data_IF_770442541975
#
_entry.id   IF_770442541975
#
_cell.length_a   1.000
_cell.length_b   1.000
_cell.length_c   1.000
_cell.angle_alpha   90.00
_cell.angle_beta   90.00
_cell.angle_gamma   90.00
#
_symmetry.space_group_name_H-M   'P 1'
#
loop_
_entity.id
_entity.type
_entity.pdbx_description
1 polymer ?
#
# COMPACT_ATOMS: atom_id res chain seq x y z
N UNK A 1 -14.02 15.90 93.34
CA UNK A 1 -13.61 16.93 92.91
C UNK A 1 -14.34 16.26 91.19
N UNK A 2 -15.50 16.49 90.66
CA UNK A 2 -15.92 17.82 89.96
C UNK A 2 -15.05 17.95 88.80
N UNK A 3 -15.84 16.99 87.37
CA UNK A 3 -16.78 17.86 86.38
C UNK A 3 -15.65 18.08 85.66
N UNK A 4 -15.69 18.57 83.77
CA UNK A 4 -16.83 18.27 83.23
C UNK A 4 -16.78 17.54 82.05
N UNK A 5 -18.31 17.02 81.60
CA UNK A 5 -18.50 16.07 80.62
C UNK A 5 -19.02 17.40 79.49
N UNK A 6 -18.20 17.46 78.35
CA UNK A 6 -18.84 18.64 77.28
C UNK A 6 -20.12 17.96 76.72
N UNK A 7 -21.19 18.07 76.63
CA UNK A 7 -22.32 17.53 76.40
C UNK A 7 -22.93 18.77 74.95
N UNK A 8 -22.10 18.29 73.69
CA UNK A 8 -22.56 19.06 72.85
C UNK A 8 -23.99 18.71 72.61
N UNK A 9 -25.12 20.05 72.12
CA UNK A 9 -26.48 20.14 72.41
C UNK A 9 -26.59 20.12 70.84
N UNK A 10 -27.34 19.32 70.45
CA UNK A 10 -27.85 19.77 68.98
C UNK A 10 -29.11 21.31 69.06
N UNK A 11 -28.13 22.38 69.01
CA UNK A 11 -29.03 23.29 68.62
C UNK A 11 -30.08 23.60 68.10
N UNK A 12 -31.48 23.35 68.25
CA UNK A 12 -31.95 23.90 67.88
C UNK A 12 -32.15 25.30 67.06
N UNK A 13 -31.93 25.65 66.27
CA UNK A 13 -32.24 26.76 64.94
C UNK A 13 -33.41 26.33 64.71
N UNK A 14 -34.14 27.03 65.33
CA UNK A 14 -36.05 27.41 64.80
C UNK A 14 -35.40 28.07 63.05
N UNK A 15 -35.37 27.52 61.89
CA UNK A 15 -35.45 28.17 60.56
C UNK A 15 -37.00 28.07 60.46
N UNK A 16 -37.67 28.84 61.62
CA UNK A 16 -39.85 28.83 60.64
C UNK A 16 -39.53 30.72 60.35
N UNK A 17 -38.73 31.28 60.41
CA UNK A 17 -38.29 32.67 59.36
C UNK A 17 -38.75 32.98 58.50
N UNK A 18 -40.08 33.46 58.08
CA UNK A 18 -40.74 34.39 57.35
C UNK A 18 -40.96 33.47 55.80
N UNK A 19 -41.95 32.45 55.76
CA UNK A 19 -43.04 32.46 55.10
C UNK A 19 -43.21 33.94 53.92
N UNK A 20 -42.30 34.81 53.83
CA UNK A 20 -42.64 35.74 52.39
C UNK A 20 -44.32 35.14 51.60
N UNK A 21 -45.40 35.60 51.58
CA UNK A 21 -46.01 35.14 50.97
C UNK A 21 -45.87 35.86 49.66
N UNK A 22 -45.24 34.55 49.16
CA UNK A 22 -45.18 34.46 47.47
C UNK A 22 -46.73 34.53 46.76
N UNK A 23 -46.65 35.32 45.87
CA UNK A 23 -48.11 35.32 45.28
C UNK A 23 -47.82 33.77 44.58
N UNK A 24 -49.55 33.06 44.66
CA UNK A 24 -49.34 31.61 44.49
C UNK A 24 -48.62 31.95 42.80
N UNK A 25 -48.45 32.80 41.48
CA UNK A 25 -48.02 32.82 40.75
C UNK A 25 -46.70 32.50 40.54
N UNK A 26 -45.45 32.99 41.80
CA UNK A 26 -44.38 33.27 42.07
C UNK A 26 -43.55 31.13 42.39
N UNK A 27 -44.62 31.18 43.44
CA UNK A 27 -44.37 29.26 43.89
C UNK A 27 -44.66 28.71 42.26
N UNK A 28 -45.73 28.62 41.47
CA UNK A 28 -46.27 27.87 40.87
C UNK A 28 -44.55 28.12 39.81
N UNK A 29 -44.22 29.30 39.66
CA UNK A 29 -42.69 29.26 38.12
C UNK A 29 -41.85 28.66 39.31
N UNK A 30 -41.49 28.88 40.51
CA UNK A 30 -40.37 28.28 41.32
C UNK A 30 -40.78 26.74 41.14
N UNK A 31 -41.64 25.81 41.14
CA UNK A 31 -42.18 24.27 41.14
C UNK A 31 -41.29 24.37 40.24
N UNK A 32 -42.43 25.08 38.83
CA UNK A 32 -41.69 24.32 37.71
C UNK A 32 -40.48 24.50 37.20
N UNK A 33 -40.06 25.35 37.48
CA UNK A 33 -38.72 25.55 37.42
C UNK A 33 -37.63 24.58 38.16
N UNK A 34 -37.92 24.33 39.45
CA UNK A 34 -37.43 23.09 40.44
C UNK A 34 -37.43 21.57 39.63
N UNK A 35 -39.10 21.56 39.00
CA UNK A 35 -39.14 20.42 38.56
C UNK A 35 -38.54 19.85 37.28
N UNK A 36 -38.62 20.93 36.29
CA UNK A 36 -37.32 21.13 35.13
C UNK A 36 -36.25 20.76 35.69
N UNK A 37 -35.49 21.46 36.55
CA UNK A 37 -34.31 21.18 36.95
C UNK A 37 -34.10 19.68 37.46
N UNK A 38 -34.71 19.22 37.98
CA UNK A 38 -34.47 17.67 38.60
C UNK A 38 -34.65 17.30 37.43
N UNK A 39 -35.94 17.42 36.28
CA UNK A 39 -35.75 16.25 35.44
C UNK A 39 -34.32 16.48 34.12
N UNK A 40 -34.23 17.76 34.05
CA UNK A 40 -32.54 17.98 33.35
C UNK A 40 -31.46 17.16 34.09
N UNK A 41 -31.41 17.24 35.28
CA UNK A 41 -30.31 16.86 36.33
C UNK A 41 -30.06 14.78 36.12
N UNK A 42 -31.39 14.77 36.45
CA UNK A 42 -32.01 13.22 36.17
C UNK A 42 -31.27 12.43 35.04
N UNK A 43 -32.31 12.92 34.16
CA UNK A 43 -32.08 13.09 32.57
C UNK A 43 -30.45 12.88 31.65
N UNK A 44 -29.57 13.94 32.49
CA UNK A 44 -27.78 13.99 32.71
C UNK A 44 -27.69 12.33 33.31
N UNK A 45 -27.82 12.52 34.35
CA UNK A 45 -27.53 11.50 35.08
C UNK A 45 -27.54 10.65 34.27
N UNK A 46 -29.43 9.69 33.85
CA UNK A 46 -29.29 8.69 33.09
C UNK A 46 -28.59 8.34 31.86
N UNK A 47 -28.52 9.36 31.24
CA UNK A 47 -27.60 9.23 29.88
C UNK A 47 -26.12 9.16 30.07
N UNK A 48 -25.51 9.24 31.15
CA UNK A 48 -24.05 9.53 31.65
C UNK A 48 -23.50 8.00 32.03
N UNK A 49 -24.68 7.55 33.12
CA UNK A 49 -24.94 6.10 33.56
C UNK A 49 -24.76 5.19 32.60
N UNK A 50 -25.56 5.27 31.18
CA UNK A 50 -25.62 4.72 30.21
C UNK A 50 -24.89 4.47 29.47
N UNK A 51 -23.77 5.71 29.34
CA UNK A 51 -22.86 5.76 28.62
C UNK A 51 -23.32 5.65 27.25
N UNK A 52 -24.63 6.97 26.86
CA UNK A 52 -25.43 7.22 26.03
C UNK A 52 -24.18 7.83 24.76
N UNK A 53 -23.74 8.79 25.25
CA UNK A 53 -22.56 9.56 24.34
C UNK A 53 -21.20 8.78 24.23
N UNK A 54 -21.09 7.36 24.11
CA UNK A 54 -20.11 6.84 23.90
C UNK A 54 -18.65 7.13 24.24
N UNK A 55 -18.62 8.11 24.85
CA UNK A 55 -17.06 8.97 25.84
C UNK A 55 -16.13 8.21 26.90
N UNK A 56 -17.05 7.09 27.99
CA UNK A 56 -16.24 6.35 28.77
C UNK A 56 -15.60 5.13 27.78
N UNK A 57 -16.18 4.27 26.69
CA UNK A 57 -16.02 3.28 26.15
C UNK A 57 -14.84 4.08 25.27
N UNK A 58 -14.77 5.14 24.23
CA UNK A 58 -13.66 6.08 23.80
C UNK A 58 -12.64 5.94 24.18
N UNK A 59 -13.11 6.75 25.97
CA UNK A 59 -11.96 6.62 26.22
C UNK A 59 -10.79 5.38 26.87
N UNK A 60 -11.50 4.69 27.17
CA UNK A 60 -11.50 3.14 27.31
C UNK A 60 -10.12 2.46 26.82
N UNK A 61 -10.51 2.65 24.96
CA UNK A 61 -10.07 2.07 23.72
C UNK A 61 -8.91 2.55 23.66
N UNK A 62 -8.99 4.38 23.97
CA UNK A 62 -8.07 5.43 23.62
C UNK A 62 -6.34 4.97 24.89
N UNK A 63 -7.30 5.13 26.14
CA UNK A 63 -6.13 4.01 27.29
C UNK A 63 -5.40 2.89 26.75
N UNK A 64 -6.43 1.60 26.13
CA UNK A 64 -5.80 0.39 25.71
C UNK A 64 -5.29 0.31 24.45
N UNK A 65 -5.26 1.62 23.70
CA UNK A 65 -4.68 1.92 22.46
C UNK A 65 -2.64 2.58 22.96
N UNK A 66 -2.98 3.37 24.21
CA UNK A 66 -1.63 3.80 24.39
C UNK A 66 -1.09 3.00 25.22
N UNK A 67 -1.86 2.00 25.70
CA UNK A 67 -0.71 1.14 26.67
C UNK A 67 0.18 0.07 25.81
N UNK A 68 -0.78 -0.59 24.69
CA UNK A 68 0.04 -1.39 23.45
C UNK A 68 0.96 -0.43 22.97
N UNK A 69 1.12 0.89 22.70
CA UNK A 69 1.75 2.12 22.25
C UNK A 69 3.43 1.72 23.31
N UNK A 70 2.94 1.59 24.15
CA UNK A 70 4.06 1.70 25.07
C UNK A 70 4.61 0.50 25.60
N UNK A 71 3.71 -0.88 25.19
CA UNK A 71 4.17 -2.30 25.04
C UNK A 71 5.25 -2.40 24.19
N UNK A 72 4.75 -1.86 22.80
CA UNK A 72 5.88 -1.97 21.39
C UNK A 72 6.94 -1.07 21.64
N UNK A 73 6.88 -0.17 22.23
CA UNK A 73 7.94 0.65 22.66
C UNK A 73 8.87 -0.15 23.54
N UNK A 74 8.69 -0.46 24.55
CA UNK A 74 9.19 -1.32 25.09
C UNK A 74 10.12 -1.98 24.63
N UNK A 75 9.27 -3.04 23.87
CA UNK A 75 10.37 -4.43 23.05
C UNK A 75 11.05 -3.95 22.29
N UNK A 76 10.35 -3.04 21.41
CA UNK A 76 11.61 -2.23 20.59
C UNK A 76 13.51 -1.90 21.00
N UNK A 77 13.39 -1.30 22.74
CA UNK A 77 14.11 -0.63 23.55
C UNK A 77 14.79 -2.10 23.95
N UNK A 78 14.22 -2.95 24.58
CA UNK A 78 14.68 -4.23 24.73
C UNK A 78 15.29 -5.30 23.83
N UNK A 79 14.72 -5.14 22.58
CA UNK A 79 15.57 -5.25 21.29
C UNK A 79 16.96 -4.90 21.20
N UNK A 80 16.69 -3.28 21.16
CA UNK A 80 18.17 -2.62 20.50
C UNK A 80 18.88 -2.44 21.69
N UNK A 81 18.80 -2.98 22.97
CA UNK A 81 20.21 -3.07 24.14
C UNK A 81 20.24 -4.78 24.16
N UNK A 82 19.87 -5.86 23.39
CA UNK A 82 20.50 -6.75 23.48
C UNK A 82 21.00 -7.06 21.98
N UNK A 83 20.71 -6.28 21.08
CA UNK A 83 21.92 -5.80 19.95
C UNK A 83 23.02 -5.07 20.31
N UNK A 84 23.21 -4.19 21.27
CA UNK A 84 24.51 -3.75 22.27
C UNK A 84 25.12 -4.38 22.72
N UNK A 85 24.50 -5.58 23.69
CA UNK A 85 25.14 -6.15 24.69
C UNK A 85 26.21 -7.52 23.34
N UNK A 86 25.49 -7.65 22.12
CA UNK A 86 26.45 -8.69 21.13
C UNK A 86 27.23 -7.87 21.03
N UNK A 87 28.67 -7.97 21.03
CA UNK A 87 30.01 -7.11 20.55
C UNK A 87 29.93 -7.41 18.85
N UNK A 88 29.58 -6.48 18.37
CA UNK A 88 30.25 -6.60 16.60
C UNK A 88 30.94 -7.97 16.71
N UNK A 89 30.58 -8.64 15.61
CA UNK A 89 31.49 -9.56 15.05
C UNK A 89 32.36 -9.40 14.31
N UNK A 90 33.42 -9.88 15.18
CA UNK A 90 34.81 -9.75 14.67
C UNK A 90 34.95 -9.72 12.90
N UNK A 91 35.45 -9.06 12.38
CA UNK A 91 35.29 -9.72 10.83
C UNK A 91 36.73 -10.44 10.28
N UNK A 92 36.38 -11.74 11.01
CA UNK A 92 36.71 -13.00 10.46
C UNK A 92 36.08 -14.01 10.93
N UNK A 93 35.75 -14.65 9.49
CA UNK A 93 34.44 -15.40 9.77
C UNK A 93 33.17 -15.62 9.29
N UNK A 94 32.60 -14.48 8.71
CA UNK A 94 31.51 -15.07 7.95
C UNK A 94 30.93 -15.32 6.66
N UNK A 95 30.60 -16.95 6.87
CA UNK A 95 29.99 -17.83 6.35
C UNK A 95 28.67 -16.76 6.13
N UNK A 96 27.74 -16.88 4.80
CA UNK A 96 27.09 -15.98 4.59
C UNK A 96 26.30 -16.08 5.44
N UNK A 97 25.57 -15.13 6.72
CA UNK A 97 24.74 -15.81 7.47
C UNK A 97 23.21 -15.37 6.62
N UNK A 98 22.28 -16.67 6.69
CA UNK A 98 21.27 -16.72 6.42
C UNK A 98 20.24 -15.79 6.80
N UNK A 99 19.41 -14.71 6.58
CA UNK A 99 18.79 -14.05 6.82
C UNK A 99 17.63 -14.43 7.78
N UNK A 100 17.36 -13.70 8.94
CA UNK A 100 16.38 -13.96 9.37
C UNK A 100 14.94 -14.02 9.10
N UNK A 101 13.87 -14.38 9.13
CA UNK A 101 12.20 -14.38 8.38
C UNK A 101 12.22 -13.16 8.79
N UNK A 102 12.08 -12.30 9.88
CA UNK A 102 11.48 -11.23 9.77
C UNK A 102 12.50 -10.17 9.26
N UNK A 103 13.66 -10.00 9.14
CA UNK A 103 14.44 -9.42 7.69
C UNK A 103 13.83 -9.39 6.34
N UNK A 104 13.74 -10.84 6.40
CA UNK A 104 13.38 -11.04 4.93
C UNK A 104 11.43 -10.59 4.81
N UNK A 105 10.61 -9.91 5.31
CA UNK A 105 9.56 -9.54 5.64
C UNK A 105 9.98 -7.96 5.65
N UNK A 106 11.00 -7.46 5.70
CA UNK A 106 11.10 -6.38 5.93
C UNK A 106 11.58 -5.69 4.50
N UNK A 107 12.79 -6.50 4.01
CA UNK A 107 12.93 -6.58 2.77
C UNK A 107 11.93 -6.72 1.38
N UNK A 108 11.23 -7.38 1.60
CA UNK A 108 9.94 -7.63 1.12
C UNK A 108 9.03 -6.96 0.87
N UNK A 109 8.71 -6.20 1.90
CA UNK A 109 7.79 -4.91 2.49
C UNK A 109 8.49 -3.72 1.65
N UNK A 110 10.08 -3.46 1.75
CA UNK A 110 10.70 -2.56 1.03
C UNK A 110 10.55 -2.45 -0.14
N UNK A 111 10.35 -3.90 -1.12
CA UNK A 111 10.73 -4.34 -2.59
C UNK A 111 9.45 -3.74 -2.69
N UNK A 112 8.31 -3.98 -2.00
CA UNK A 112 6.91 -3.60 -2.20
C UNK A 112 6.74 -2.31 -2.27
N UNK A 113 7.09 -0.95 -1.27
CA UNK A 113 6.99 -0.29 -1.55
C UNK A 113 8.11 0.67 -1.94
N UNK A 114 9.47 0.55 -2.80
CA UNK A 114 9.99 0.68 -3.39
C UNK A 114 10.04 0.55 -5.37
N UNK A 115 8.89 -0.66 -5.34
CA UNK A 115 8.48 -0.64 -6.66
C UNK A 115 7.19 0.27 -6.86
N UNK A 116 6.62 1.24 -5.82
CA UNK A 116 5.21 2.03 -6.06
C UNK A 116 4.13 0.97 -5.78
N UNK A 117 3.72 -0.40 -4.97
CA UNK A 117 2.58 -0.36 -4.40
C UNK A 117 2.33 0.45 -2.94
N UNK A 118 1.71 0.66 -2.50
CA UNK A 118 0.98 1.25 -1.71
C UNK A 118 -0.08 0.02 -1.00
N UNK A 119 -0.35 0.53 0.62
CA UNK A 119 -1.06 -0.36 1.12
C UNK A 119 -0.66 -1.45 1.71
N UNK A 120 0.35 -1.83 1.53
CA UNK A 120 0.84 -3.44 1.17
C UNK A 120 0.71 -4.08 2.44
N UNK A 121 -0.19 -4.91 2.46
CA UNK A 121 -0.41 -6.34 3.55
C UNK A 121 0.49 -7.49 3.53
N UNK A 122 1.33 -7.67 4.58
CA UNK A 122 1.96 -8.92 4.01
C UNK A 122 1.18 -9.91 4.69
N UNK A 123 0.79 -11.04 4.33
CA UNK A 123 0.25 -12.39 4.84
C UNK A 123 0.86 -13.50 4.88
N UNK A 124 1.60 -13.90 5.81
CA UNK A 124 2.09 -15.31 6.08
C UNK A 124 0.93 -16.19 5.70
N UNK A 125 1.37 -16.98 4.84
CA UNK A 125 0.51 -18.42 4.68
C UNK A 125 0.59 -19.18 5.61
N UNK A 126 0.19 -19.87 6.42
CA UNK A 126 0.17 -21.32 7.59
C UNK A 126 0.06 -22.43 6.03
N UNK A 127 0.77 -23.38 6.42
CA UNK A 127 1.09 -24.72 5.29
C UNK A 127 -0.08 -25.32 5.96
N UNK A 128 -0.92 -25.28 4.94
CA UNK A 128 -2.43 -26.28 4.47
C UNK A 128 -1.45 -27.52 4.80
N UNK A 129 -1.87 -28.66 6.09
CA UNK A 129 -1.95 -29.85 6.20
C UNK A 129 -0.53 -30.69 5.82
N UNK A 130 0.41 -29.74 5.10
CA UNK A 130 1.88 -30.96 4.97
C UNK A 130 2.65 -30.22 5.71
N UNK A 131 3.47 -31.08 6.73
CA UNK A 131 4.22 -30.97 7.84
C UNK A 131 5.35 -29.51 7.43
N UNK A 132 5.66 -29.10 8.27
CA UNK A 132 6.48 -27.71 7.85
C UNK A 132 7.98 -28.14 7.54
N UNK A 133 7.91 -28.08 6.11
CA UNK A 133 9.35 -28.48 5.40
C UNK A 133 9.66 -27.12 5.57
N UNK A 134 10.38 -26.73 6.23
CA UNK A 134 11.21 -25.47 6.86
C UNK A 134 11.76 -24.78 5.99
N UNK A 135 11.90 -25.06 4.95
CA UNK A 135 12.65 -25.32 3.24
C UNK A 135 11.80 -23.79 2.74
N UNK A 136 10.58 -24.19 2.60
CA UNK A 136 9.33 -22.83 2.23
C UNK A 136 8.28 -22.22 2.49
N UNK A 137 8.00 -21.03 2.68
CA UNK A 137 7.43 -19.94 3.22
C UNK A 137 6.51 -19.31 2.28
N UNK A 138 5.37 -19.90 2.29
CA UNK A 138 4.40 -18.60 1.35
C UNK A 138 3.90 -17.39 1.97
N UNK A 139 3.88 -16.04 1.13
CA UNK A 139 3.72 -14.87 1.95
C UNK A 139 2.58 -14.59 0.96
N UNK A 140 1.40 -14.34 1.37
CA UNK A 140 0.44 -13.28 -0.05
C UNK A 140 0.92 -11.75 0.50
N UNK A 141 1.44 -11.27 -0.56
CA UNK A 141 1.24 -9.43 -0.13
C UNK A 141 -0.44 -9.01 -1.22
N UNK A 142 -0.82 -8.33 -0.56
CA UNK A 142 -1.69 -7.39 -0.90
C UNK A 142 -1.58 -6.09 -0.85
N UNK A 143 -1.88 -5.67 -2.32
CA UNK A 143 -1.47 -4.11 -2.20
C UNK A 143 -2.37 -3.46 -3.24
N UNK A 144 -2.42 -1.73 -3.41
CA UNK A 144 -2.50 -1.63 -4.16
C UNK A 144 -1.69 -0.79 -4.94
N UNK A 145 -1.77 -0.61 -6.79
CA UNK A 145 -0.84 -0.26 -7.55
C UNK A 145 -0.99 -0.41 -8.82
N UNK A 146 -0.35 0.22 -9.87
CA UNK A 146 -0.18 0.08 -11.64
C UNK A 146 0.12 -1.22 -11.93
N UNK A 147 0.05 -1.46 -13.05
CA UNK A 147 0.89 -2.86 -13.47
C UNK A 147 2.34 -2.56 -13.37
N UNK A 148 2.96 -1.56 -14.02
CA UNK A 148 4.05 -0.95 -14.20
C UNK A 148 4.95 -1.21 -12.47
N UNK A 149 4.52 -1.07 -11.22
CA UNK A 149 4.54 -0.89 -10.07
C UNK A 149 4.73 -2.71 -10.15
N UNK A 150 3.84 -3.31 -10.56
CA UNK A 150 3.58 -4.94 -10.44
C UNK A 150 4.70 -5.81 -11.38
N UNK A 151 5.20 -4.73 -11.84
CA UNK A 151 6.03 -5.42 -12.72
C UNK A 151 7.54 -5.01 -11.94
N UNK A 152 8.19 -3.79 -11.59
CA UNK A 152 8.72 -3.35 -10.87
C UNK A 152 9.11 -4.63 -9.21
N UNK A 153 8.05 -4.61 -8.88
CA UNK A 153 8.38 -5.90 -7.44
C UNK A 153 8.65 -7.14 -8.17
N UNK A 154 7.78 -7.87 -8.99
CA UNK A 154 8.30 -8.81 -9.73
C UNK A 154 9.67 -8.99 -10.54
N UNK A 155 10.19 -8.19 -11.14
CA UNK A 155 11.68 -7.99 -11.34
C UNK A 155 12.66 -7.62 -10.49
N UNK A 156 12.49 -6.96 -8.91
CA UNK A 156 13.03 -6.63 -7.99
C UNK A 156 13.14 -8.19 -7.34
N UNK A 157 12.13 -8.98 -7.39
CA UNK A 157 12.44 -10.62 -6.69
C UNK A 157 13.61 -11.27 -6.87
N UNK A 158 14.32 -11.07 -8.52
CA UNK A 158 15.26 -11.77 -8.76
C UNK A 158 16.56 -11.18 -8.18
N UNK A 159 16.34 -9.76 -7.56
CA UNK A 159 17.35 -9.08 -6.80
C UNK A 159 17.37 -9.20 -5.17
N UNK A 160 15.70 -10.42 -5.32
CA UNK A 160 16.00 -10.70 -3.08
C UNK A 160 17.17 -11.60 -2.95
N UNK A 161 17.37 -11.10 -1.66
CA UNK A 161 18.54 -11.91 -0.93
C UNK A 161 18.54 -13.92 -0.51
N UNK A 162 17.43 -14.17 -1.27
CA UNK A 162 17.09 -15.74 -1.41
C UNK A 162 16.40 -16.12 -1.78
N UNK A 163 16.14 -17.21 -2.79
CA UNK A 163 15.48 -17.27 -3.91
C UNK A 163 13.70 -17.31 -3.11
N UNK A 164 13.26 -16.45 -3.95
CA UNK A 164 11.83 -15.70 -3.95
C UNK A 164 10.81 -16.08 -5.39
N UNK A 165 10.28 -16.82 -5.34
CA UNK A 165 9.12 -17.18 -6.67
C UNK A 165 7.76 -17.10 -6.55
N UNK A 166 7.74 -15.94 -7.62
CA UNK A 166 5.73 -15.49 -8.00
C UNK A 166 5.18 -16.86 -7.85
N UNK A 167 4.00 -17.27 -7.16
CA UNK A 167 3.23 -18.80 -7.14
C UNK A 167 2.12 -18.53 -7.76
N UNK A 168 1.34 -16.87 -7.37
CA UNK A 168 0.25 -16.96 -7.79
C UNK A 168 -0.37 -15.28 -7.69
N UNK A 169 -0.75 -15.00 -9.01
CA UNK A 169 -1.23 -13.49 -9.09
C UNK A 169 -2.84 -13.51 -9.34
N UNK A 170 -2.80 -12.15 -8.76
CA UNK A 170 -4.56 -11.86 -9.26
C UNK A 170 -4.50 -10.25 -9.24
N UNK A 171 -5.24 -9.82 -10.14
CA UNK A 171 -4.98 -8.04 -10.65
C UNK A 171 -6.38 -7.94 -10.39
N UNK A 172 -7.25 -7.25 -9.55
CA UNK A 172 -8.61 -6.63 -9.86
C UNK A 172 -8.37 -4.99 -10.29
N UNK A 173 -9.95 -4.63 -10.69
CA UNK A 173 -9.88 -2.99 -11.45
C UNK A 173 -10.30 -2.52 -9.98
N UNK A 174 -9.69 -1.88 -9.05
CA UNK A 174 -10.20 -0.64 -7.98
C UNK A 174 -10.70 0.66 -8.69
N UNK A 175 -11.32 1.42 -7.81
CA UNK A 175 -11.92 2.47 -8.45
C UNK A 175 -10.83 3.48 -8.13
N UNK A 176 -9.24 3.54 -7.75
CA UNK A 176 -8.72 4.62 -8.02
C UNK A 176 -7.35 4.00 -8.72
N UNK A 177 -7.32 2.89 -7.92
CA UNK A 177 -5.72 1.83 -9.27
C UNK A 177 -6.29 0.36 -8.58
N UNK A 178 -5.62 -0.25 -9.49
CA UNK A 178 -6.02 -1.54 -9.32
C UNK A 178 -5.02 -2.64 -8.23
N UNK A 179 -5.76 -3.25 -8.02
CA UNK A 179 -5.61 -4.32 -6.69
C UNK A 179 -5.25 -5.20 -6.35
N UNK A 180 -3.77 -5.70 -6.35
CA UNK A 180 -2.74 -6.34 -6.68
C UNK A 180 -2.86 -7.26 -5.05
N UNK A 181 -2.84 -8.90 -5.73
CA UNK A 181 -2.26 -10.11 -4.84
C UNK A 181 -1.44 -10.81 -5.25
N UNK A 182 -0.50 -10.60 -5.04
CA UNK A 182 0.70 -11.61 -5.37
C UNK A 182 1.20 -12.72 -4.15
N UNK A 183 0.87 -14.27 -4.30
CA UNK A 183 1.80 -14.90 -3.58
C UNK A 183 2.81 -15.04 -3.90
N UNK A 184 4.01 -15.03 -2.90
CA UNK A 184 5.34 -15.54 -3.30
C UNK A 184 5.81 -16.61 -2.51
N UNK A 185 6.36 -17.39 -2.82
CA UNK A 185 7.34 -18.68 -2.17
C UNK A 185 8.83 -18.18 -1.68
N UNK A 186 9.06 -18.24 -0.39
CA UNK A 186 10.44 -17.77 0.06
C UNK A 186 11.04 -18.90 0.45
N UNK A 187 12.43 -19.03 -0.10
CA UNK A 187 13.19 -20.38 0.06
C UNK A 187 14.31 -19.79 1.05
N UNK A 188 14.49 -19.79 2.60
CA UNK A 188 15.34 -19.09 2.96
C UNK A 188 16.59 -19.70 3.26
N UNK A 189 16.73 -21.24 2.53
CA UNK A 189 17.79 -22.29 2.65
C UNK A 189 18.51 -22.01 1.65
N UNK A 190 17.91 -21.07 0.42
CA UNK A 190 18.43 -21.22 -0.86
C UNK A 190 18.91 -19.71 -1.14
N UNK A 191 20.33 -19.20 -1.29
CA UNK A 191 20.38 -18.20 -1.58
C UNK A 191 20.38 -17.55 -3.02
N UNK A 192 20.10 -16.15 -3.08
CA UNK A 192 19.79 -15.95 -4.86
C UNK A 192 21.49 -16.13 -5.60
N UNK A 193 21.31 -17.47 -6.35
CA UNK A 193 21.84 -17.25 -7.62
C UNK A 193 22.48 -15.81 -8.01
N UNK A 194 23.96 -15.29 -7.78
CA UNK A 194 23.74 -14.19 -8.53
C UNK A 194 24.23 -14.61 -9.97
N UNK A 195 22.69 -13.83 -10.63
CA UNK A 195 23.48 -14.12 -11.78
C UNK A 195 23.97 -13.49 -12.89
N UNK A 196 25.30 -14.07 -12.98
CA UNK A 196 26.00 -12.99 -13.56
C UNK A 196 26.07 -13.26 -15.47
N UNK A 197 25.20 -13.29 -15.38
CA UNK A 197 24.56 -13.77 -16.73
C UNK A 197 23.61 -13.41 -17.66
N UNK A 198 24.24 -12.13 -17.88
CA UNK A 198 23.53 -10.92 -18.97
C UNK A 198 22.60 -10.17 -18.31
N UNK A 199 22.52 -8.82 -17.96
CA UNK A 199 21.45 -8.22 -18.22
C UNK A 199 20.46 -8.77 -19.34
N UNK A 200 19.81 -9.04 -19.57
CA UNK A 200 18.04 -9.34 -19.86
C UNK A 200 17.66 -7.85 -19.18
N UNK A 201 18.68 -6.87 -19.56
CA UNK A 201 17.48 -5.66 -19.47
C UNK A 201 16.29 -6.34 -20.08
N UNK A 202 14.94 -6.55 -18.95
CA UNK A 202 13.68 -6.43 -19.27
C UNK A 202 13.61 -5.11 -19.69
N UNK A 203 13.48 -5.21 -21.79
CA UNK A 203 13.46 -4.08 -21.62
C UNK A 203 12.57 -3.27 -21.19
N UNK A 204 13.07 -2.46 -20.61
CA UNK A 204 11.75 -1.34 -20.39
C UNK A 204 11.02 -0.31 -21.25
N UNK A 205 11.19 -0.81 -22.40
CA UNK A 205 9.92 -0.69 -23.39
C UNK A 205 9.09 0.36 -22.97
N UNK A 206 8.92 1.27 -22.32
CA UNK A 206 8.01 2.22 -21.40
C UNK A 206 6.43 2.29 -22.24
N UNK A 207 6.02 1.15 -21.87
CA UNK A 207 4.60 1.39 -22.40
C UNK A 207 3.99 2.75 -21.50
N UNK A 208 4.58 3.91 -22.21
CA UNK A 208 3.74 5.43 -21.65
C UNK A 208 2.62 5.42 -21.27
N UNK A 209 1.46 4.33 -21.79
CA UNK A 209 0.15 4.23 -21.50
C UNK A 209 0.63 2.69 -20.33
N UNK A 210 0.07 2.89 -19.28
CA UNK A 210 -0.65 1.53 -18.26
C UNK A 210 -1.57 1.30 -19.33
N UNK A 211 -1.70 -0.03 -20.05
CA UNK A 211 -3.34 -0.69 -20.65
C UNK A 211 -4.56 -0.87 -19.63
N UNK A 212 -4.34 -0.68 -18.26
CA UNK A 212 -4.99 -1.09 -17.04
C UNK A 212 -5.57 0.63 -16.58
N UNK A 213 -4.72 1.39 -16.54
CA UNK A 213 -4.47 3.14 -16.28
C UNK A 213 -5.97 3.76 -16.92
N UNK A 214 -6.89 4.80 -16.20
CA UNK A 214 -7.32 5.64 -16.82
C UNK A 214 -7.04 6.76 -17.23
N UNK A 215 -7.04 6.25 -18.86
CA UNK A 215 -6.22 7.54 -20.02
C UNK A 215 -6.58 8.69 -19.47
N UNK A 216 -6.04 9.61 -18.69
CA UNK A 216 -5.92 11.03 -19.11
C UNK A 216 -5.06 11.30 -20.44
N UNK A 217 -5.99 11.58 -21.16
CA UNK A 217 -5.48 12.06 -22.58
C UNK A 217 -4.48 12.81 -22.11
N UNK A 218 -3.49 12.79 -22.52
CA UNK A 218 -2.07 13.47 -22.36
C UNK A 218 -1.88 13.88 -23.68
N UNK A 219 -2.39 14.80 -24.68
CA UNK A 219 -2.55 15.48 -25.81
C UNK A 219 -0.84 15.47 -26.52
N UNK A 220 -1.31 15.06 -27.70
CA UNK A 220 0.04 15.94 -28.59
C UNK A 220 1.35 15.51 -28.32
N UNK A 221 2.17 14.35 -28.64
CA UNK A 221 3.46 14.37 -29.58
C UNK A 221 2.87 12.92 -30.41
N UNK A 222 2.42 12.96 -32.03
CA UNK A 222 2.61 11.74 -32.58
C UNK A 222 2.09 10.53 -32.63
N UNK A 223 0.47 10.41 -33.18
CA UNK A 223 0.04 8.75 -33.07
C UNK A 223 1.40 7.65 -33.23
N UNK A 224 1.45 6.79 -32.76
CA UNK A 224 2.61 5.89 -32.59
C UNK A 224 2.48 5.26 -33.83
N UNK A 225 3.00 5.70 -34.59
CA UNK A 225 2.86 4.82 -36.06
C UNK A 225 3.41 3.63 -36.24
N UNK A 226 2.24 2.82 -36.08
CA UNK A 226 2.55 1.10 -36.46
C UNK A 226 2.98 0.47 -37.51
N UNK A 227 3.56 -0.77 -37.14
CA UNK A 227 4.46 -1.44 -38.48
C UNK A 227 2.86 -2.49 -38.58
N UNK A 228 2.19 -2.57 -39.75
CA UNK A 228 1.17 -3.35 -40.19
C UNK A 228 1.89 -4.67 -40.95
N UNK A 229 2.57 -4.44 -41.76
CA UNK A 229 2.66 -5.40 -42.62
C UNK A 229 4.09 -5.22 -43.55
N UNK A 230 4.87 -6.29 -44.31
CA UNK A 230 5.68 -5.64 -44.97
C UNK A 230 5.75 -6.86 -46.00
N UNK A 231 5.94 -6.44 -47.17
CA UNK A 231 6.18 -6.96 -48.41
C UNK A 231 7.22 -7.24 -49.32
N UNK A 232 8.29 -8.18 -49.72
CA UNK A 232 9.43 -8.20 -50.00
C UNK A 232 9.47 -9.12 -51.28
N UNK A 233 10.19 -8.42 -51.82
CA UNK A 233 10.72 -9.56 -53.52
C UNK A 233 12.38 -9.42 -53.24
N UNK A 234 12.88 -10.35 -54.32
CA UNK A 234 14.35 -10.38 -54.30
C UNK A 234 14.79 -9.44 -54.27
N UNK A 235 14.31 -8.15 -55.05
CA UNK A 235 14.72 -6.70 -55.76
C UNK A 235 13.95 -5.47 -55.09
N UNK A 236 13.07 -5.75 -54.23
CA UNK A 236 12.61 -4.79 -53.47
C UNK A 236 11.64 -5.35 -52.11
N UNK A 237 11.23 -4.17 -50.94
CA UNK A 237 10.42 -4.13 -50.26
C UNK A 237 10.04 -3.22 -49.98
N UNK A 238 8.35 -3.45 -49.27
CA UNK A 238 7.44 -2.22 -48.92
C UNK A 238 7.19 -3.04 -47.39
N UNK A 239 6.87 -1.53 -46.96
CA UNK A 239 6.48 -1.32 -45.36
C UNK A 239 5.14 -1.16 -45.33
N UNK A 240 3.92 -1.42 -44.90
CA UNK A 240 2.78 -0.50 -44.45
C UNK A 240 2.61 -0.35 -43.26
N UNK A 241 2.41 1.12 -42.74
CA UNK A 241 2.51 1.66 -41.31
C UNK A 241 0.97 2.25 -41.25
N UNK A 242 0.39 1.90 -40.23
CA UNK A 242 -0.81 2.15 -39.50
C UNK A 242 -0.68 3.34 -38.72
N UNK A 243 -1.77 4.66 -39.05
CA UNK A 243 -1.52 5.56 -38.19
C UNK A 243 -2.49 5.58 -36.54
N UNK A 244 -3.38 4.40 -36.61
CA UNK A 244 -4.21 4.14 -35.85
C UNK A 244 -4.97 4.83 -35.08
N UNK A 245 -5.80 5.91 -36.61
CA UNK A 245 -6.18 6.12 -37.34
C UNK A 245 -7.21 5.53 -37.94
N UNK A 246 -6.71 4.29 -38.54
CA UNK A 246 -7.14 3.70 -39.85
C UNK A 246 -6.77 3.93 -40.90
N UNK A 247 -5.85 4.89 -41.38
CA UNK A 247 -5.44 5.25 -42.35
C UNK A 247 -3.83 4.78 -42.75
N UNK A 248 -3.83 3.79 -43.75
CA UNK A 248 -2.72 3.14 -43.85
C UNK A 248 -1.60 3.71 -44.95
N UNK A 249 -0.18 3.74 -44.58
CA UNK A 249 0.95 4.22 -45.55
C UNK A 249 1.52 3.25 -46.05
N UNK A 250 1.99 3.30 -47.57
CA UNK A 250 2.82 2.14 -47.91
C UNK A 250 3.97 2.79 -48.46
N UNK A 251 5.45 2.60 -47.31
CA UNK A 251 6.59 3.15 -47.50
C UNK A 251 7.64 2.20 -48.25
N UNK A 252 8.22 2.83 -49.20
CA UNK A 252 9.51 1.73 -49.65
C UNK A 252 11.61 2.06 -48.80
N UNK A 253 12.15 1.66 -48.97
CA UNK A 253 13.17 2.09 -48.63
C UNK A 253 13.22 3.52 -49.04
N UNK A 254 14.24 4.31 -48.33
CA UNK A 254 14.49 5.70 -48.69
C UNK A 254 13.30 6.66 -48.90
N UNK A 255 12.33 5.77 -48.75
CA UNK A 255 11.15 7.09 -48.06
C UNK A 255 10.69 8.03 -46.92
N UNK A 256 10.41 8.56 -46.71
CA UNK A 256 10.42 9.24 -45.24
C UNK A 256 8.86 8.80 -45.00
N UNK A 257 8.94 8.81 -43.63
CA UNK A 257 8.05 8.28 -42.62
C UNK A 257 8.16 9.65 -41.47
N UNK A 258 6.80 10.43 -41.68
CA UNK A 258 6.88 11.48 -40.38
C UNK A 258 8.28 12.48 -40.43
N UNK A 259 9.05 12.23 -39.38
CA UNK A 259 10.79 12.55 -39.03
C UNK A 259 11.75 11.61 -39.92
N UNK A 260 10.96 10.58 -39.65
CA UNK A 260 11.96 9.37 -39.57
C UNK A 260 12.14 8.72 -41.48
N UNK A 261 13.43 8.03 -42.14
CA UNK A 261 13.61 7.70 -42.85
C UNK A 261 13.67 6.01 -43.22
N UNK A 262 12.87 5.18 -43.96
CA UNK A 262 12.93 4.02 -44.17
C UNK A 262 14.24 3.45 -44.40
N UNK A 263 15.05 2.35 -43.83
CA UNK A 263 16.54 2.64 -44.68
C UNK A 263 16.23 0.88 -45.13
N UNK A 264 15.52 -0.07 -44.68
CA UNK A 264 15.77 -1.41 -44.85
C UNK A 264 14.74 -1.80 -44.41
N UNK A 265 13.45 -2.57 -45.26
CA UNK A 265 12.95 -3.72 -44.54
C UNK A 265 12.99 -4.67 -44.97
N UNK A 266 12.92 -5.82 -43.80
CA UNK A 266 12.95 -7.25 -43.60
C UNK A 266 12.04 -7.85 -43.62
N UNK A 267 11.56 -9.22 -43.19
CA UNK A 267 10.28 -9.78 -43.68
C UNK A 267 9.57 -9.74 -42.25
N UNK A 268 10.05 -9.03 -40.94
CA UNK A 268 9.66 -8.79 -39.85
C UNK A 268 10.22 -7.89 -39.18
N UNK A 269 10.48 -6.83 -39.67
CA UNK A 269 10.75 -6.18 -39.49
C UNK A 269 11.11 -4.83 -40.09
N UNK A 270 11.50 -3.05 -39.80
CA UNK A 270 12.19 -2.34 -40.52
C UNK A 270 12.70 -1.35 -39.61
N UNK A 271 13.90 -1.24 -40.02
CA UNK A 271 14.64 -0.46 -39.83
C UNK A 271 14.43 1.06 -40.38
N UNK A 272 14.55 2.12 -39.56
CA UNK A 272 14.21 3.43 -39.40
C UNK A 272 15.35 4.90 -39.36
N UNK A 273 15.63 5.15 -39.80
CA UNK A 273 16.74 6.71 -39.12
C UNK A 273 16.12 7.61 -38.82
N UNK A 274 16.43 8.38 -38.10
CA UNK A 274 15.89 9.64 -37.51
C UNK A 274 17.26 10.56 -36.87
N UNK A 275 17.08 11.68 -36.74
CA UNK A 275 18.36 12.66 -36.36
C UNK A 275 18.73 11.99 -34.87
N UNK A 276 18.65 10.92 -34.12
CA UNK A 276 18.90 10.69 -32.76
C UNK A 276 19.51 9.34 -32.94
N UNK A 277 19.19 8.88 -33.88
CA UNK A 277 19.63 7.45 -34.30
C UNK A 277 19.18 6.25 -35.60
N UNK A 278 19.46 5.18 -35.77
CA UNK A 278 18.67 3.92 -36.42
C UNK A 278 17.68 3.36 -35.47
N UNK A 279 15.99 3.10 -35.37
CA UNK A 279 15.55 2.67 -34.51
C UNK A 279 15.39 1.47 -35.52
N UNK A 280 14.65 0.44 -34.92
CA UNK A 280 14.26 -0.99 -35.37
C UNK A 280 12.79 -0.98 -34.93
N UNK A 281 11.98 -0.94 -35.80
CA UNK A 281 10.48 -1.70 -35.35
C UNK A 281 10.50 -3.08 -35.96
N UNK A 282 9.51 -3.66 -35.04
CA UNK A 282 9.18 -5.32 -35.52
C UNK A 282 8.00 -5.44 -35.82
N UNK A 283 7.19 -6.33 -36.84
CA UNK A 283 6.32 -6.62 -36.70
C UNK A 283 5.72 -7.48 -35.93
N UNK A 284 4.43 -6.79 -35.45
CA UNK A 284 3.57 -7.10 -34.17
C UNK A 284 3.35 -6.05 -32.71
N UNK A 285 4.52 -5.24 -32.87
CA UNK A 285 4.67 -4.02 -31.99
C UNK A 285 3.78 -3.69 -31.56
N UNK A 286 2.56 -3.35 -32.36
CA UNK A 286 0.86 -2.41 -31.91
C UNK A 286 0.15 -3.98 -31.32
N UNK A 287 -0.65 -3.64 -30.65
CA UNK A 287 -1.41 -4.63 -30.08
C UNK A 287 -2.97 -4.92 -31.02
N UNK A 288 -3.43 -5.99 -30.68
CA UNK A 288 -4.67 -6.88 -31.63
C UNK A 288 -5.36 -6.11 -30.57
N UNK A 289 -6.57 -5.62 -31.06
CA UNK A 289 -7.98 -5.19 -30.76
C UNK A 289 -8.50 -5.64 -29.36
#
# INVERSE_FOLDING_TARGET
MTALMDRATPHGAAWRGGLRRMSPQVAHIAGCVAAFSAVLAGGIHLANAADWSGLAHGRALLAAAQARAADAQRVIEAAARRRDLHPEPSRDDSLPRVPEWAELMLELADLAASGGLHGVSLEPQRADGAAPDSRRRTVRIVADGGFRALLSVVGGLARFPVLAVPSALRVERGTQSARVEISVDVFPGLQAATFMGGEAQVLAAAPDADPFGWAVASGDEGAATRLAGTIRDARAGLALFDDGAGTYVAVVPGEALGIARVMRVDSAAVTLAMADGAYRIVLGEGGRP
#
